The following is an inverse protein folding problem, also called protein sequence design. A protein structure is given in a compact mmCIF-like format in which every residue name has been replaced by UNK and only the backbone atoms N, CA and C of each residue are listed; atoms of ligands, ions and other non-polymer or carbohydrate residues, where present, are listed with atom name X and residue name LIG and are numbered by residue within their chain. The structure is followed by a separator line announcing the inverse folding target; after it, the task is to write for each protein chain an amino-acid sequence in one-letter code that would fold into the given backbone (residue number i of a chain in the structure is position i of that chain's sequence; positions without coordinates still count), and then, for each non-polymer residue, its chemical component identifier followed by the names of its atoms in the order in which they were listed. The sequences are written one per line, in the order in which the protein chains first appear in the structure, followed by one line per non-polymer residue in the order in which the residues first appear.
data_IF_594373087791
#
_entry.id   IF_594373087791
#
_cell.length_a   1.000
_cell.length_b   1.000
_cell.length_c   1.000
_cell.angle_alpha   90.00
_cell.angle_beta   90.00
_cell.angle_gamma   90.00
#
_symmetry.space_group_name_H-M   'P 1'
#
loop_
_entity.id
_entity.type
_entity.pdbx_description
1 polymer ?
#
# COMPACT_ATOMS: atom_id res chain seq x y z
N UNK A 1 -1.78 -24.67 2.17
CA UNK A 1 -2.12 -23.66 2.90
C UNK A 1 -0.61 -23.22 4.04
N UNK A 2 0.30 -23.89 4.51
CA UNK A 2 0.97 -23.42 5.29
C UNK A 2 2.17 -22.51 4.39
N UNK A 3 2.06 -22.92 3.52
CA UNK A 3 2.61 -21.77 2.12
C UNK A 3 2.40 -20.02 2.25
N UNK A 4 0.95 -20.34 2.07
CA UNK A 4 0.22 -19.05 1.67
C UNK A 4 0.22 -18.72 3.44
N UNK A 5 0.16 -18.80 4.56
CA UNK A 5 0.45 -18.35 5.54
C UNK A 5 1.56 -17.82 6.04
N UNK A 6 2.63 -18.38 5.40
CA UNK A 6 4.37 -18.00 5.39
C UNK A 6 4.00 -16.53 4.20
N UNK A 7 3.42 -16.53 3.43
CA UNK A 7 3.38 -15.10 2.59
C UNK A 7 2.78 -14.40 2.82
N UNK A 8 1.42 -14.42 3.74
CA UNK A 8 0.68 -13.42 4.53
C UNK A 8 1.45 -12.92 5.79
N UNK A 9 2.27 -13.48 6.20
CA UNK A 9 3.25 -13.43 7.54
C UNK A 9 4.60 -12.44 7.02
N UNK A 10 4.91 -12.26 6.23
CA UNK A 10 6.50 -11.92 5.52
C UNK A 10 5.42 -11.16 4.80
N UNK A 11 4.94 -10.77 4.45
CA UNK A 11 4.09 -9.64 3.84
C UNK A 11 3.78 -8.21 4.79
N UNK A 12 3.36 -9.13 6.27
CA UNK A 12 2.92 -8.38 7.63
C UNK A 12 4.10 -7.95 8.09
N UNK A 13 4.98 -8.80 8.06
CA UNK A 13 6.61 -7.98 8.40
C UNK A 13 6.84 -7.12 7.94
N UNK A 14 7.08 -7.10 6.14
CA UNK A 14 7.69 -6.45 5.20
C UNK A 14 6.80 -4.49 5.17
N UNK A 15 5.48 -4.63 5.83
CA UNK A 15 4.55 -3.75 5.85
C UNK A 15 5.03 -2.90 7.05
N UNK A 16 5.02 -3.95 8.21
CA UNK A 16 5.13 -3.37 9.75
C UNK A 16 6.60 -3.06 9.50
N UNK A 17 7.83 -3.65 8.92
CA UNK A 17 8.84 -2.85 9.18
C UNK A 17 9.18 -1.65 8.76
N UNK A 18 8.50 -1.27 7.36
CA UNK A 18 8.21 0.01 6.64
C UNK A 18 7.42 1.02 7.84
N UNK A 19 6.71 0.53 7.85
CA UNK A 19 5.88 1.46 9.18
C UNK A 19 6.64 2.26 9.97
N UNK A 20 7.49 1.05 10.78
CA UNK A 20 8.51 1.43 11.71
C UNK A 20 9.50 2.17 11.13
N UNK A 21 10.11 2.26 9.97
CA UNK A 21 11.33 2.84 9.34
C UNK A 21 10.39 4.13 9.02
N UNK A 22 9.46 4.63 8.99
CA UNK A 22 8.62 5.37 8.29
C UNK A 22 8.31 6.45 9.61
N UNK A 23 7.96 5.87 10.89
CA UNK A 23 7.94 6.26 12.35
C UNK A 23 9.10 6.64 12.80
N UNK A 24 10.35 6.13 12.73
CA UNK A 24 11.49 6.53 13.16
C UNK A 24 12.07 7.91 12.73
N UNK A 25 11.72 7.93 11.69
CA UNK A 25 11.95 9.32 10.39
C UNK A 25 11.33 10.46 11.31
N UNK A 26 10.29 10.40 11.67
CA UNK A 26 9.28 11.24 12.56
C UNK A 26 9.90 11.49 13.83
N UNK A 27 10.46 10.94 14.84
CA UNK A 27 10.94 10.76 16.02
C UNK A 27 12.06 10.84 15.69
N UNK A 28 12.87 11.40 15.09
CA UNK A 28 14.30 11.79 14.81
C UNK A 28 14.14 13.12 15.86
N UNK A 29 15.32 13.05 16.72
CA UNK A 29 15.39 14.60 17.54
C UNK A 29 16.06 15.96 17.17
N UNK A 30 17.06 15.47 15.58
CA UNK A 30 17.58 16.39 14.41
C UNK A 30 16.21 15.54 13.52
N UNK A 31 15.50 16.48 12.77
CA UNK A 31 15.26 15.99 11.34
C UNK A 31 16.24 17.27 10.59
N UNK A 32 17.27 15.60 9.27
CA UNK A 32 18.21 16.32 8.98
C UNK A 32 17.98 17.40 8.09
N UNK A 33 19.09 18.78 8.81
CA UNK A 33 18.93 20.36 8.14
C UNK A 33 19.22 20.42 6.66
N UNK A 34 18.50 19.12 6.41
CA UNK A 34 18.53 19.25 4.45
C UNK A 34 17.68 18.31 3.98
N UNK A 35 16.77 18.02 4.39
CA UNK A 35 15.23 16.90 3.74
C UNK A 35 14.88 18.34 2.40
N UNK A 36 16.31 18.39 1.80
CA UNK A 36 15.68 19.56 0.50
C UNK A 36 14.56 18.09 -0.20
N UNK A 37 13.81 19.42 -1.39
CA UNK A 37 12.84 19.02 -2.09
C UNK A 37 13.56 17.35 -3.30
N UNK A 38 14.75 17.97 -3.71
CA UNK A 38 15.40 16.62 -4.39
C UNK A 38 15.42 15.66 -3.56
N UNK A 39 15.97 15.58 -2.74
CA UNK A 39 16.15 14.44 -1.75
C UNK A 39 14.39 13.42 -1.22
N UNK A 40 13.47 14.29 -1.26
CA UNK A 40 12.78 14.01 -1.02
C UNK A 40 11.85 13.41 -2.29
N UNK A 41 11.99 13.80 -3.19
CA UNK A 41 11.33 13.00 -4.64
C UNK A 41 12.10 12.46 -4.85
N UNK A 42 13.47 12.06 -4.49
CA UNK A 42 14.31 10.33 -4.63
C UNK A 42 14.10 9.49 -4.15
N UNK A 43 13.61 9.99 -2.69
CA UNK A 43 12.90 9.16 -1.23
C UNK A 43 11.37 8.99 -2.03
N UNK A 44 10.83 9.16 -2.38
CA UNK A 44 9.37 9.01 -3.30
C UNK A 44 9.71 8.37 -4.13
N UNK A 45 10.25 8.10 -5.32
CA UNK A 45 10.49 7.06 -6.31
C UNK A 45 11.14 5.98 -5.64
N UNK A 46 11.54 6.02 -4.86
CA UNK A 46 12.27 4.87 -3.66
C UNK A 46 10.99 4.17 -3.55
N UNK A 47 10.57 4.66 -2.23
CA UNK A 47 9.20 4.43 -1.92
C UNK A 47 8.11 3.93 -2.86
N UNK A 48 8.30 5.03 -4.01
CA UNK A 48 6.80 4.23 -4.94
C UNK A 48 7.24 2.56 -5.56
N UNK A 49 8.64 2.52 -5.60
CA UNK A 49 9.05 1.04 -6.18
C UNK A 49 9.15 0.14 -5.21
N UNK A 50 9.23 0.41 -3.81
CA UNK A 50 8.73 -0.23 -2.67
C UNK A 50 7.11 -0.83 -2.83
N UNK A 51 6.27 0.54 -2.70
CA UNK A 51 4.99 0.29 -2.76
C UNK A 51 4.44 -0.34 -3.96
N UNK A 52 5.25 -0.91 -5.64
CA UNK A 52 4.92 -1.51 -6.48
C UNK A 52 5.18 -2.57 -6.38
N UNK A 53 6.61 -3.01 -5.47
CA UNK A 53 6.84 -4.72 -4.92
C UNK A 53 6.18 -5.17 -4.23
N UNK A 54 5.28 -4.32 -3.36
CA UNK A 54 4.48 -5.13 -1.85
C UNK A 54 3.34 -5.23 -3.14
N UNK A 55 2.94 -4.43 -3.77
CA UNK A 55 1.21 -4.57 -4.64
C UNK A 55 1.63 -5.80 -5.26
N UNK A 56 2.49 -6.22 -5.99
CA UNK A 56 2.81 -7.08 -6.70
C UNK A 56 2.74 -8.06 -6.17
N UNK A 57 3.31 -8.43 -4.61
CA UNK A 57 3.45 -9.23 -4.07
C UNK A 57 2.03 -9.47 -3.53
N UNK A 58 1.35 -9.10 -3.10
CA UNK A 58 -0.05 -9.06 -2.68
C UNK A 58 -1.30 -9.29 -3.52
N UNK A 59 -0.92 -9.29 -4.40
CA UNK A 59 -1.66 -9.42 -6.31
C UNK A 59 -1.27 -11.01 -6.38
N UNK A 60 -0.02 -11.52 -6.10
CA UNK A 60 0.46 -12.87 -6.40
C UNK A 60 -0.08 -13.68 -5.26
N UNK A 61 -0.16 -13.28 -4.07
CA UNK A 61 -0.53 -13.62 -2.22
C UNK A 61 -2.51 -13.91 -3.25
N UNK A 62 -2.93 -12.91 -4.05
CA UNK A 62 -4.14 -12.95 -3.45
C UNK A 62 -4.75 -14.03 -5.01
N UNK A 63 -3.79 -13.95 -5.82
CA UNK A 63 -3.80 -15.10 -7.08
C UNK A 63 -3.90 -16.64 -6.25
N UNK A 64 -2.81 -16.88 -5.19
CA UNK A 64 -2.75 -18.07 -5.04
C UNK A 64 -4.42 -18.40 -3.93
N UNK A 65 -4.32 -17.13 -3.59
CA UNK A 65 -5.96 -17.44 -2.46
C UNK A 65 -7.02 -18.05 -3.03
N UNK A 66 -7.42 -17.41 -4.26
CA UNK A 66 -8.46 -17.13 -5.02
C UNK A 66 -8.50 -19.03 -5.38
N UNK A 67 -7.25 -19.52 -6.06
CA UNK A 67 -7.00 -21.21 -5.75
C UNK A 67 -7.23 -21.82 -4.53
N UNK A 68 -6.74 -21.29 -3.66
CA UNK A 68 -7.03 -22.15 -2.44
C UNK A 68 -8.56 -21.98 -2.16
N UNK A 69 -9.33 -20.95 -2.14
CA UNK A 69 -10.57 -20.80 -1.45
C UNK A 69 -11.67 -21.54 -2.59
N UNK A 70 -10.93 -21.85 -3.63
CA UNK A 70 -12.50 -22.50 -5.23
C UNK A 70 -11.97 -23.86 -4.63
N UNK A 71 -10.69 -24.86 -3.84
CA UNK A 71 -10.46 -25.81 -3.56
C UNK A 71 -11.00 -26.45 -2.43
N UNK A 72 -11.20 -25.21 -1.25
CA UNK A 72 -11.60 -25.34 -0.24
C UNK A 72 -13.69 -25.36 -0.53
N UNK A 73 -13.92 -24.83 -1.32
CA UNK A 73 -15.52 -24.53 -1.34
C UNK A 73 -15.82 -25.88 -2.48
N UNK A 74 -15.26 -26.59 -3.00
CA UNK A 74 -14.80 -27.69 -3.66
C UNK A 74 -15.26 -28.77 -2.38
N UNK A 75 -14.19 -29.04 -1.89
CA UNK A 75 -13.94 -29.63 -0.14
C UNK A 75 -15.65 -29.85 0.54
N UNK A 76 -15.40 -28.24 0.92
CA UNK A 76 -16.93 -28.34 1.34
C UNK A 76 -18.22 -28.84 0.57
N UNK A 77 -18.13 -28.75 -0.53
CA UNK A 77 -19.47 -29.31 -0.82
C UNK A 77 -19.12 -30.73 -1.07
N UNK A 78 -17.95 -31.10 -1.25
CA UNK A 78 -17.86 -32.94 -0.84
C UNK A 78 -18.04 -33.37 0.58
N UNK A 79 -17.70 -32.80 1.51
CA UNK A 79 -17.85 -32.77 2.47
C UNK A 79 -16.46 -33.97 3.42
N UNK A 80 -15.61 -33.14 2.67
CA UNK A 80 -14.38 -33.92 3.10
C UNK A 80 -13.26 -32.83 4.40
N UNK A 81 -12.48 -33.46 4.82
CA UNK A 81 -12.31 -33.30 6.31
C UNK A 81 -11.97 -31.47 6.39
N UNK A 82 -12.33 -30.46 7.32
CA UNK A 82 -12.06 -28.91 7.35
C UNK A 82 -10.60 -28.86 7.77
N UNK A 83 -9.78 -28.41 7.08
CA UNK A 83 -8.76 -27.82 7.75
C UNK A 83 -9.04 -26.52 7.86
N UNK A 84 -8.55 -25.91 9.23
CA UNK A 84 -9.01 -25.02 10.46
C UNK A 84 -8.91 -23.89 9.46
N UNK A 85 -9.43 -22.64 8.89
CA UNK A 85 -9.28 -21.71 7.92
C UNK A 85 -9.12 -20.48 8.95
N UNK A 86 -9.16 -21.03 10.54
CA UNK A 86 -8.92 -19.72 11.23
C UNK A 86 -7.49 -18.89 11.43
N UNK A 87 -6.53 -20.11 11.18
CA UNK A 87 -4.87 -19.36 10.72
C UNK A 87 -4.93 -18.61 9.74
N UNK A 88 -5.55 -18.60 8.45
CA UNK A 88 -5.26 -18.02 7.39
C UNK A 88 -6.49 -16.60 7.54
N UNK A 89 -7.39 -16.58 8.32
CA UNK A 89 -8.20 -15.67 8.41
C UNK A 89 -7.50 -14.47 9.62
N UNK A 90 -6.70 -15.28 10.41
CA UNK A 90 -6.03 -14.15 11.04
C UNK A 90 -4.97 -13.43 10.99
N UNK A 91 -4.00 -14.10 9.94
CA UNK A 91 -3.47 -13.67 9.11
C UNK A 91 -3.36 -12.94 8.50
N UNK A 92 -4.40 -12.85 7.23
CA UNK A 92 -5.15 -11.39 7.00
C UNK A 92 -5.64 -10.73 7.23
N UNK A 93 -6.30 -10.77 8.68
CA UNK A 93 -6.49 -9.62 10.03
C UNK A 93 -5.10 -9.09 9.95
N UNK A 94 -3.88 -9.54 10.44
CA UNK A 94 -2.58 -9.18 10.56
C UNK A 94 -2.14 -8.66 9.61
N UNK A 95 -2.26 -8.83 8.38
CA UNK A 95 -1.73 -8.48 6.95
C UNK A 95 -2.84 -6.87 7.03
N UNK A 96 -3.91 -7.08 6.88
CA UNK A 96 -4.88 -6.03 7.18
C UNK A 96 -4.48 -4.88 8.10
N UNK A 97 -4.36 -5.25 9.19
CA UNK A 97 -4.02 -4.58 10.13
C UNK A 97 -2.63 -3.29 9.92
N UNK A 98 -1.41 -4.09 9.45
CA UNK A 98 -0.32 -3.98 8.93
C UNK A 98 -0.41 -2.85 7.74
N UNK A 99 -1.25 -3.06 6.53
CA UNK A 99 -1.72 -2.08 5.80
C UNK A 99 -1.77 -0.89 6.32
N UNK A 100 -2.83 -0.82 6.52
CA UNK A 100 -3.38 0.67 7.95
C UNK A 100 -2.44 1.07 8.53
N UNK A 101 -1.41 0.34 9.30
CA UNK A 101 -0.19 1.00 10.16
C UNK A 101 0.70 1.91 8.81
N UNK A 102 0.90 0.81 8.12
CA UNK A 102 2.02 1.02 6.63
C UNK A 102 1.66 2.70 6.36
N UNK A 103 0.34 2.96 5.75
CA UNK A 103 -0.33 3.66 5.24
C UNK A 103 -0.63 4.94 6.24
N UNK A 104 -1.04 4.40 7.73
CA UNK A 104 -1.03 5.57 8.52
C UNK A 104 0.77 6.53 8.67
N UNK A 105 1.18 5.95 8.75
CA UNK A 105 2.73 5.79 8.82
C UNK A 105 3.06 7.00 8.06
N UNK A 106 2.48 6.11 6.70
CA UNK A 106 3.13 7.10 4.92
C UNK A 106 2.50 8.14 5.35
N UNK A 107 0.97 8.33 5.24
CA UNK A 107 0.78 9.72 5.63
C UNK A 107 0.71 10.77 6.49
N UNK A 108 1.17 10.34 7.61
CA UNK A 108 1.79 11.24 8.60
C UNK A 108 3.28 11.52 8.40
N UNK A 109 4.04 10.89 7.78
CA UNK A 109 5.51 10.88 6.97
C UNK A 109 4.99 11.99 5.53
N UNK A 110 4.26 12.10 4.97
CA UNK A 110 3.80 13.14 4.00
C UNK A 110 3.70 14.36 4.36
N UNK A 111 2.66 14.06 5.55
CA UNK A 111 2.01 15.77 6.11
C UNK A 111 2.99 16.04 6.89
N UNK A 112 4.09 15.33 7.53
CA UNK A 112 5.32 16.03 8.10
C UNK A 112 6.30 16.75 7.35
N UNK A 113 6.60 16.34 6.04
CA UNK A 113 7.75 16.76 5.71
C UNK A 113 7.50 17.65 3.91
N UNK A 114 5.85 17.21 4.00
CA UNK A 114 5.33 18.60 2.93
C UNK A 114 5.42 19.89 3.27
N UNK A 115 4.87 20.11 4.53
CA UNK A 115 5.44 21.38 5.72
C UNK A 115 6.29 22.00 5.75
N UNK A 116 7.51 21.43 5.52
CA UNK A 116 8.47 21.80 5.71
C UNK A 116 9.59 21.24 4.72
N UNK A 117 8.77 21.58 3.35
CA UNK A 117 9.69 21.17 2.15
C UNK A 117 9.90 22.39 1.54
N UNK A 118 11.69 23.67 1.98
CA UNK A 118 11.97 24.33 1.44
C UNK A 118 11.50 24.59 -0.22
N UNK A 119 10.83 25.13 -0.73
CA UNK A 119 10.71 25.73 -2.49
C UNK A 119 11.52 26.75 -3.47
N UNK A 120 11.51 27.28 -2.04
CA UNK A 120 12.36 28.94 -2.52
C UNK A 120 13.28 28.35 -4.27
N UNK A 121 13.62 27.84 -4.35
CA UNK A 121 14.35 27.14 -5.76
C UNK A 121 14.24 26.37 -6.51
N UNK A 122 12.68 25.91 -6.07
CA UNK A 122 12.12 24.77 -6.86
C UNK A 122 11.98 25.18 -8.08
N UNK A 123 12.25 24.39 -9.37
CA UNK A 123 11.60 24.91 -10.84
C UNK A 123 10.34 23.62 -10.82
N UNK A 124 9.44 24.63 -11.72
CA UNK A 124 7.82 24.10 -12.06
C UNK A 124 7.71 22.64 -12.38
N UNK A 125 9.00 21.87 -13.11
CA UNK A 125 8.96 20.64 -13.31
C UNK A 125 9.78 19.72 -12.16
N UNK A 126 9.98 20.23 -11.38
CA UNK A 126 10.09 19.57 -10.01
C UNK A 126 9.16 19.61 -8.77
N UNK A 127 8.57 20.53 -9.03
CA UNK A 127 7.04 20.52 -8.08
C UNK A 127 5.91 19.68 -8.79
N UNK A 128 5.99 19.76 -10.26
CA UNK A 128 4.82 18.85 -11.30
C UNK A 128 5.53 17.51 -10.89
N UNK A 129 6.74 17.00 -10.82
CA UNK A 129 6.92 15.85 -10.35
C UNK A 129 6.44 15.17 -9.17
N UNK A 130 6.93 15.89 -8.12
CA UNK A 130 6.52 15.94 -7.11
C UNK A 130 5.06 15.87 -6.90
N UNK A 131 3.87 16.62 -7.32
CA UNK A 131 2.83 16.25 -7.36
C UNK A 131 2.47 14.76 -7.82
N UNK A 132 3.01 15.03 -9.13
CA UNK A 132 2.91 13.23 -9.39
C UNK A 132 3.01 12.31 -8.86
N UNK A 133 4.18 12.09 -7.80
CA UNK A 133 4.79 11.05 -6.86
C UNK A 133 4.15 10.68 -5.85
N UNK A 134 4.03 12.06 -4.96
CA UNK A 134 1.97 11.91 -3.76
C UNK A 134 1.36 11.19 -4.09
N UNK A 135 0.88 11.89 -5.57
CA UNK A 135 -1.14 11.10 -5.79
C UNK A 135 -0.65 9.61 -6.25
N UNK A 136 1.07 9.45 -7.03
CA UNK A 136 1.05 7.68 -7.38
C UNK A 136 1.18 6.94 -5.80
N UNK A 137 1.54 7.62 -5.38
CA UNK A 137 1.85 6.62 -3.50
C UNK A 137 0.48 6.50 -3.14
N UNK A 138 0.05 7.73 -3.25
CA UNK A 138 -2.00 7.74 -2.41
C UNK A 138 -2.65 6.31 -3.44
N UNK A 139 -2.46 6.00 -4.85
CA UNK A 139 -2.98 5.44 -5.38
C UNK A 139 -2.68 4.02 -5.23
N UNK A 140 -1.57 3.93 -4.70
CA UNK A 140 -0.94 2.78 -4.52
C UNK A 140 -1.31 2.09 -3.24
N UNK A 141 -1.17 2.96 -1.98
CA UNK A 141 -2.10 2.68 -0.93
C UNK A 141 -3.62 2.36 -1.06
N UNK A 142 -4.23 3.02 -1.83
CA UNK A 142 -5.85 1.93 -2.48
C UNK A 142 -5.28 1.44 -2.62
N UNK A 143 -4.45 1.07 -3.80
CA UNK A 143 -5.05 -0.23 -4.40
C UNK A 143 -4.43 -1.21 -3.65
N UNK A 144 -4.00 -1.06 -2.64
CA UNK A 144 -3.48 -2.44 -1.29
C UNK A 144 -4.58 -2.33 -0.69
N UNK A 145 -5.01 -1.68 0.23
CA UNK A 145 -6.40 -1.86 0.79
C UNK A 145 -7.09 -2.38 -0.44
N UNK A 146 -7.78 -2.02 -1.81
CA UNK A 146 -8.60 -2.83 -2.28
C UNK A 146 -8.13 -4.50 -2.37
N UNK A 147 -6.94 -4.56 -2.94
CA UNK A 147 -6.86 -5.84 -2.89
C UNK A 147 -6.79 -6.83 -1.30
N UNK A 148 -6.11 -6.16 -0.31
CA UNK A 148 -6.87 -6.65 0.76
C UNK A 148 -8.46 -6.74 0.99
N UNK A 149 -8.93 -6.01 0.77
CA UNK A 149 -10.34 -6.05 1.25
C UNK A 149 -10.82 -7.20 -0.09
N UNK A 150 -10.65 -7.34 -1.23
CA UNK A 150 -10.85 -8.59 -1.82
C UNK A 150 -10.61 -10.00 -1.48
N UNK A 151 -9.25 -9.86 -1.01
CA UNK A 151 -9.52 -11.67 0.09
C UNK A 151 -9.84 -11.47 0.86
N UNK A 152 -10.82 -10.70 1.32
CA UNK A 152 -11.84 -10.60 2.51
C UNK A 152 -12.91 -11.18 1.89
N UNK A 153 -13.52 -10.71 1.13
CA UNK A 153 -14.90 -11.16 0.43
C UNK A 153 -14.93 -12.47 0.13
N UNK A 154 -14.40 -12.86 -0.37
CA UNK A 154 -13.78 -15.00 0.00
C UNK A 154 -14.47 -15.50 0.91
N UNK A 155 -14.39 -14.77 2.33
CA UNK A 155 -15.06 -15.75 3.66
C UNK A 155 -16.32 -15.36 3.76
N UNK A 156 -17.33 -16.08 4.78
CA UNK A 156 -18.18 -16.16 5.05
C UNK A 156 -18.33 -14.50 5.69
N UNK A 157 -20.20 -14.11 6.18
CA UNK A 157 -19.98 -13.27 6.91
C UNK A 157 -19.98 -13.49 8.28
N UNK A 158 -20.05 -14.35 8.78
CA UNK A 158 -19.49 -14.75 10.09
C UNK A 158 -17.95 -14.72 10.60
N UNK A 159 -17.30 -15.01 9.69
CA UNK A 159 -16.12 -14.72 9.48
C UNK A 159 -14.98 -13.52 9.58
N UNK A 160 -16.03 -12.86 8.41
CA UNK A 160 -15.88 -11.26 8.04
C UNK A 160 -16.82 -10.58 9.06
N UNK A 161 -16.88 -11.23 10.27
CA UNK A 161 -17.55 -10.23 11.77
C UNK A 161 -16.18 -10.45 12.56
N UNK A 162 -15.94 -11.71 12.64
CA UNK A 162 -14.98 -12.11 13.51
C UNK A 162 -13.23 -10.95 12.95
N UNK A 163 -13.10 -11.14 11.61
CA UNK A 163 -11.97 -10.48 11.26
C UNK A 163 -12.02 -8.67 11.01
N UNK A 164 -13.38 -8.39 11.04
CA UNK A 164 -13.38 -6.83 12.00
C UNK A 164 -13.59 -6.19 13.38
N UNK A 165 -13.63 -7.63 14.12
CA UNK A 165 -14.04 -7.20 15.47
C UNK A 165 -12.58 -7.11 16.48
N UNK A 166 -11.08 -7.59 15.08
CA UNK A 166 -9.83 -7.30 15.91
C UNK A 166 -9.66 -5.97 16.38
N UNK A 167 -8.99 -5.46 17.62
CA UNK A 167 -8.85 -4.70 18.67
C UNK A 167 -7.67 -3.98 17.48
N UNK A 168 -6.63 -4.24 17.33
CA UNK A 168 -5.32 -3.99 16.76
C UNK A 168 -5.88 -3.33 15.25
N UNK A 169 -6.48 -4.48 14.10
CA UNK A 169 -6.95 -3.91 13.21
C UNK A 169 -8.40 -2.57 13.26
N UNK A 170 -8.75 -2.34 14.32
CA UNK A 170 -9.42 -1.25 14.81
C UNK A 170 -8.59 0.21 14.91
N UNK A 171 -7.73 -0.47 15.64
CA UNK A 171 -6.82 0.71 16.19
C UNK A 171 -5.79 1.40 14.97
N UNK A 172 -5.34 0.10 13.86
CA UNK A 172 -4.67 0.69 13.13
C UNK A 172 -5.59 1.78 12.18
N UNK A 173 -6.80 1.16 11.88
CA UNK A 173 -8.00 1.84 11.09
C UNK A 173 -8.19 3.39 11.20
N UNK A 174 -8.29 3.41 12.77
CA UNK A 174 -8.45 4.44 13.64
C UNK A 174 -7.28 5.90 13.35
N UNK A 175 -6.08 5.14 13.52
CA UNK A 175 -4.69 5.91 13.39
C UNK A 175 -4.76 6.33 11.69
N UNK A 176 -4.79 5.37 10.84
CA UNK A 176 -4.99 5.67 9.10
C UNK A 176 -5.76 6.87 9.18
N UNK A 177 -7.03 6.72 9.46
CA UNK A 177 -8.18 7.93 9.34
C UNK A 177 -7.78 9.23 9.75
N UNK A 178 -7.03 9.07 11.02
CA UNK A 178 -6.61 10.22 11.27
C UNK A 178 -5.49 10.97 10.79
N UNK A 179 -4.45 9.85 9.91
CA UNK A 179 -3.74 10.49 8.97
C UNK A 179 -3.64 10.95 7.80
N UNK A 180 -4.95 10.28 6.87
CA UNK A 180 -5.43 10.43 6.33
C UNK A 180 -6.06 12.07 5.80
N UNK A 181 -6.68 11.96 7.29
CA UNK A 181 -7.31 13.34 7.35
C UNK A 181 -6.68 14.66 7.75
N UNK A 182 -5.55 14.35 8.35
CA UNK A 182 -4.09 15.39 8.35
C UNK A 182 -3.99 15.83 6.76
N UNK A 183 -3.39 14.89 6.28
CA UNK A 183 -2.88 14.37 5.13
C UNK A 183 -3.99 15.49 4.50
N UNK A 184 -4.98 15.44 3.82
CA UNK A 184 -5.94 16.28 3.49
C UNK A 184 -6.05 17.47 3.83
N UNK A 185 -5.62 17.66 4.60
CA UNK A 185 -5.81 18.91 5.52
C UNK A 185 -4.62 20.42 4.76
N UNK A 186 -3.30 19.17 5.49
CA UNK A 186 -2.30 19.50 4.51
C UNK A 186 -1.68 19.90 3.08
N UNK A 187 -2.61 18.43 2.55
CA UNK A 187 -2.55 18.88 0.39
C UNK A 187 -3.14 20.22 0.32
N UNK A 188 -4.58 20.37 1.39
CA UNK A 188 -5.18 21.33 0.52
C UNK A 188 -4.72 23.10 0.95
N UNK A 189 -3.84 22.94 2.16
CA UNK A 189 -3.23 24.51 2.06
C UNK A 189 -1.96 24.67 1.28
N UNK A 190 -1.34 23.54 0.54
CA UNK A 190 -0.35 24.12 -0.24
C UNK A 190 -0.91 24.21 -1.09
N UNK A 191 0.06 25.70 -1.30
CA UNK A 191 -0.52 26.76 -2.97
C UNK A 191 -0.10 26.23 -3.78
N UNK A 192 1.21 25.26 -3.65
CA UNK A 192 2.54 24.52 -4.64
C UNK A 192 1.89 24.00 -5.47
N UNK A 193 0.56 23.25 -5.32
CA UNK A 193 0.30 22.18 -6.41
C UNK A 193 -1.05 22.57 -7.30
N UNK A 194 -1.34 22.30 -8.59
CA UNK A 194 -1.82 22.46 -9.47
C UNK A 194 -3.51 22.14 -9.15
N UNK A 195 -4.41 23.15 -9.83
CA UNK A 195 -5.78 22.75 -9.15
C UNK A 195 -6.08 21.21 -10.05
N UNK A 196 -5.85 20.74 -10.61
CA UNK A 196 -6.30 19.64 -11.65
C UNK A 196 -5.43 18.08 -10.48
N UNK A 197 -3.85 18.71 -10.41
CA UNK A 197 -3.73 17.38 -9.35
C UNK A 197 -4.53 17.65 -8.12
N UNK A 198 -4.90 18.64 -7.65
CA UNK A 198 -5.62 18.96 -6.08
C UNK A 198 -6.75 18.39 -5.80
N UNK A 199 -7.88 18.33 -7.60
CA UNK A 199 -8.91 17.60 -7.63
C UNK A 199 -8.42 16.05 -7.86
N UNK A 200 -7.35 15.70 -8.59
CA UNK A 200 -7.41 14.09 -8.08
C UNK A 200 -6.85 13.44 -6.97
N UNK A 201 -6.06 13.99 -6.40
CA UNK A 201 -5.82 13.89 -4.96
C UNK A 201 -6.85 13.58 -4.08
N UNK A 202 -7.82 14.90 -3.94
CA UNK A 202 -9.11 15.01 -3.61
C UNK A 202 -10.00 13.99 -3.63
N UNK A 203 -10.42 13.34 -5.04
CA UNK A 203 -10.79 12.04 -5.30
C UNK A 203 -10.44 10.66 -4.39
N UNK A 204 -8.99 10.65 -4.49
CA UNK A 204 -8.53 9.61 -4.05
C UNK A 204 -8.15 9.30 -2.61
N UNK A 205 -8.37 10.77 -1.82
CA UNK A 205 -8.46 10.76 -0.32
C UNK A 205 -10.07 10.72 0.07
N UNK A 206 -11.08 11.03 -0.85
CA UNK A 206 -12.01 10.56 -0.85
C UNK A 206 -12.65 8.72 -0.91
N UNK A 207 -11.88 8.26 -1.75
CA UNK A 207 -12.17 7.02 -1.92
C UNK A 207 -11.47 6.15 -1.02
N UNK A 208 -10.00 6.89 -0.39
CA UNK A 208 -9.34 6.22 1.08
C UNK A 208 -10.21 6.31 2.08
N UNK A 209 -11.13 7.42 2.41
CA UNK A 209 -11.92 7.73 3.94
C UNK A 209 -12.67 6.45 3.42
N UNK A 210 -13.40 5.77 2.74
CA UNK A 210 -14.66 4.62 2.69
C UNK A 210 -13.61 3.49 2.98
N UNK A 211 -12.63 2.78 3.29
CA UNK A 211 -12.07 2.38 3.44
C UNK A 211 -11.47 2.20 5.47
N UNK A 212 -12.27 1.28 5.89
CA UNK A 212 -12.16 1.27 7.58
C UNK A 212 -13.30 1.46 7.98
N UNK A 213 -14.16 2.29 7.05
CA UNK A 213 -15.94 2.26 8.27
C UNK A 213 -16.68 0.71 7.83
N UNK A 214 -17.19 1.05 8.48
CA UNK A 214 -18.41 -0.83 8.76
C UNK A 214 -18.84 -0.99 7.37
N UNK A 215 -18.54 -2.21 6.74
CA UNK A 215 -19.50 -2.91 6.03
C UNK A 215 -20.19 -2.30 4.82
N UNK A 216 -19.27 -2.10 3.99
CA UNK A 216 -19.53 -2.20 2.30
C UNK A 216 -18.98 -1.22 1.58
N UNK A 217 -18.01 -1.77 0.47
CA UNK A 217 -17.59 -0.80 -0.60
C UNK A 217 -16.85 -1.84 -1.17
N UNK A 218 -17.32 -1.87 -2.45
CA UNK A 218 -16.87 -2.67 -3.83
C UNK A 218 -16.57 -1.97 -4.76
N UNK A 219 -15.49 -0.91 -4.52
CA UNK A 219 -15.38 -0.02 -5.73
C UNK A 219 -14.42 -0.90 -7.04
N UNK A 220 -14.30 -0.68 -8.20
CA UNK A 220 -14.26 -1.63 -9.06
C UNK A 220 -13.02 -0.96 -9.63
N UNK A 221 -12.02 -1.72 -10.34
CA UNK A 221 -10.30 -1.62 -10.21
C UNK A 221 -9.71 0.17 -10.92
N UNK A 222 -9.02 0.11 -10.26
CA UNK A 222 -8.42 1.71 -10.68
C UNK A 222 -7.35 0.97 -11.70
N UNK A 223 -6.72 1.82 -12.96
CA UNK A 223 -5.91 1.81 -14.28
C UNK A 223 -5.04 1.88 -13.06
N UNK A 224 -4.15 1.61 -12.41
CA UNK A 224 -2.73 2.27 -11.81
C UNK A 224 -2.05 2.28 -13.14
N UNK A 225 -1.12 3.58 -13.20
CA UNK A 225 -0.02 3.49 -14.17
C UNK A 225 0.60 2.29 -14.43
N UNK A 226 1.08 2.66 -15.69
CA UNK A 226 2.00 1.44 -16.46
C UNK A 226 3.02 1.27 -15.37
N UNK A 227 3.89 -0.01 -14.63
CA UNK A 227 4.31 -0.32 -14.22
C UNK A 227 5.74 0.63 -14.45
N UNK A 228 6.61 0.78 -13.22
CA UNK A 228 7.70 1.04 -13.73
C UNK A 228 8.63 0.31 -14.66
N UNK A 229 9.49 1.14 -15.44
CA UNK A 229 10.70 0.59 -16.57
C UNK A 229 10.69 -0.41 -15.89
N UNK A 230 11.09 -1.52 -15.60
CA UNK A 230 11.57 -2.78 -14.57
C UNK A 230 13.39 -2.38 -14.52
N UNK A 231 13.72 -1.26 -13.28
CA UNK A 231 14.89 -1.42 -13.11
C UNK A 231 15.88 -2.51 -12.44
N UNK A 232 14.73 -3.36 -12.11
CA UNK A 232 15.99 -4.22 -11.57
C UNK A 232 16.12 -5.80 -12.68
N UNK A 233 15.67 -5.26 -13.62
CA UNK A 233 16.33 -6.20 -14.99
C UNK A 233 17.41 -5.95 -15.87
N UNK A 234 17.76 -5.05 -15.44
CA UNK A 234 18.74 -4.25 -15.80
C UNK A 234 19.77 -5.31 -15.64
N UNK A 235 20.71 -5.75 -16.79
CA UNK A 235 21.51 -6.98 -16.54
C UNK A 235 22.62 -6.43 -15.85
N UNK A 236 22.96 -4.85 -15.23
CA UNK A 236 24.29 -4.38 -14.50
C UNK A 236 24.36 -4.84 -12.88
N UNK A 237 23.29 -5.46 -12.31
CA UNK A 237 22.98 -5.53 -11.48
C UNK A 237 22.84 -7.07 -11.00
N UNK A 238 22.27 -7.82 -11.86
CA UNK A 238 22.73 -9.87 -11.21
C UNK A 238 23.87 -10.07 -12.59
N UNK A 239 25.60 -10.33 -11.56
CA UNK A 239 26.32 -10.99 -12.70
C UNK A 239 25.69 -12.93 -12.80
N UNK A 240 24.94 -12.58 -14.11
CA UNK A 240 25.28 -14.23 -14.29
C UNK A 240 23.71 -14.45 -15.48
N UNK A 241 22.73 -13.08 -15.97
CA UNK A 241 21.30 -14.26 -16.54
C UNK A 241 21.88 -13.03 -17.87
N UNK A 242 22.58 -13.40 -18.47
CA UNK A 242 22.57 -13.42 -20.29
C UNK A 242 21.40 -14.26 -20.91
N UNK A 243 20.18 -13.73 -20.82
CA UNK A 243 18.94 -13.85 -21.38
C UNK A 243 19.65 -13.88 -22.99
N UNK A 244 19.76 -15.07 -23.90
CA UNK A 244 20.09 -14.99 -25.66
C UNK A 244 18.77 -14.41 -25.79
N UNK A 245 19.14 -13.40 -26.40
CA UNK A 245 17.57 -13.04 -27.31
C UNK A 245 17.83 -13.60 -28.37
N UNK A 246 17.16 -14.61 -28.59
CA UNK A 246 16.13 -15.52 -29.80
C UNK A 246 15.74 -14.01 -30.67
N UNK A 247 17.06 -13.97 -31.50
CA UNK A 247 16.26 -12.83 -32.99
C UNK A 247 15.70 -14.02 -33.56
N UNK A 248 14.38 -13.50 -33.89
CA UNK A 248 13.73 -14.20 -35.04
C UNK A 248 13.62 -13.03 -35.86
N UNK A 249 14.30 -13.76 -36.94
CA UNK A 249 14.17 -13.47 -38.37
C UNK A 249 12.85 -13.95 -38.75
#
# INVERSE_FOLDING_TARGET
MESSIALEKSATTLMTAQALHLASWLHTSQPPETFSLPRFVRWLDSYRAWLEAILAYQSATYRRWQCFMAHETLRRNAQTTHLSPEYLTREQTNAAASAFGLLASTYSFFSFWLVRLSTEKAKAADIERLEHLLLVCVQQGEELLRLLSRKGDAWSDKEKKKLLASDDLQQKQRSFRKALGEWGSVWKSQPLFSAEGSRRMNNVIRRLAEYGQDARMTNPPIQTAPPAKRPWLHNDVVPGSKKKESGRR
#
